data_IF_235698087555
#
_entry.id   IF_235698087555
#
_cell.length_a   1.000
_cell.length_b   1.000
_cell.length_c   1.000
_cell.angle_alpha   90.00
_cell.angle_beta   90.00
_cell.angle_gamma   90.00
#
_symmetry.space_group_name_H-M   'P 1'
#
loop_
_entity.id
_entity.type
_entity.pdbx_description
1 polymer ?
#
# COMPACT_ATOMS: atom_id res chain seq x y z
N UNK A 1 8.08 11.80 -2.81
CA UNK A 1 6.85 11.00 -2.49
C UNK A 1 6.98 10.79 -1.14
N UNK A 2 6.29 10.56 0.18
CA UNK A 2 6.31 10.19 1.29
C UNK A 2 5.09 9.44 2.20
N UNK A 3 4.29 8.56 3.10
CA UNK A 3 3.33 8.34 3.40
C UNK A 3 2.92 9.70 4.42
N UNK A 4 1.98 10.23 4.42
CA UNK A 4 0.64 11.21 4.79
C UNK A 4 1.50 11.44 6.60
N UNK A 5 1.22 10.59 7.15
CA UNK A 5 2.50 10.72 8.64
C UNK A 5 3.76 11.43 8.88
N UNK A 6 4.32 10.50 7.53
CA UNK A 6 5.90 10.93 7.45
C UNK A 6 5.71 12.45 7.15
N UNK A 7 5.15 12.95 6.13
CA UNK A 7 4.98 14.20 5.47
C UNK A 7 4.78 15.55 6.57
N UNK A 8 3.66 15.21 7.11
CA UNK A 8 3.44 16.27 8.75
C UNK A 8 4.71 16.06 9.58
N UNK A 9 6.09 15.60 9.70
CA UNK A 9 7.40 15.83 10.45
C UNK A 9 7.81 16.60 9.62
N UNK A 10 7.61 16.69 8.00
CA UNK A 10 8.46 17.59 7.42
C UNK A 10 7.76 18.83 6.70
N UNK A 11 6.62 19.24 7.01
CA UNK A 11 6.21 20.50 6.90
C UNK A 11 6.53 22.02 7.90
N UNK A 12 6.59 22.89 7.32
CA UNK A 12 7.18 23.99 8.39
C UNK A 12 6.12 24.51 8.20
N UNK A 13 4.50 24.87 7.67
CA UNK A 13 3.66 25.70 8.56
C UNK A 13 2.72 24.19 8.57
N UNK A 14 2.04 23.94 9.19
CA UNK A 14 1.29 23.20 9.45
C UNK A 14 -0.09 23.97 9.64
N UNK A 15 -1.41 23.45 9.31
CA UNK A 15 -2.18 23.97 9.42
C UNK A 15 -3.54 22.50 9.84
N UNK A 16 -4.61 23.33 11.12
CA UNK A 16 -5.14 22.07 11.56
C UNK A 16 -5.78 21.51 10.64
N UNK A 17 -6.62 21.91 9.74
CA UNK A 17 -7.71 21.04 8.65
C UNK A 17 -6.12 20.45 7.77
N UNK A 18 -5.34 20.76 7.56
CA UNK A 18 -4.30 19.15 7.00
C UNK A 18 -4.26 18.54 7.66
N UNK A 19 -3.89 18.71 8.60
CA UNK A 19 -3.16 17.65 10.18
C UNK A 19 -4.59 16.70 10.20
N UNK A 20 -6.11 17.17 10.29
CA UNK A 20 -7.10 16.16 10.80
C UNK A 20 -6.69 15.40 9.56
N UNK A 21 -6.97 15.90 8.01
CA UNK A 21 -7.09 15.21 7.26
C UNK A 21 -5.86 13.86 6.81
N UNK A 22 -4.69 14.07 7.07
CA UNK A 22 -3.57 13.68 6.77
C UNK A 22 -3.41 12.77 7.91
N UNK A 23 -3.64 13.06 9.35
CA UNK A 23 -3.25 11.83 10.58
C UNK A 23 -4.60 10.95 10.58
N UNK A 24 -5.69 11.08 9.68
CA UNK A 24 -6.50 9.88 9.47
C UNK A 24 -6.12 8.75 8.85
N UNK A 25 -5.09 9.04 8.09
CA UNK A 25 -4.09 7.60 7.20
C UNK A 25 -3.14 7.32 8.13
N UNK A 26 -3.69 6.22 8.98
CA UNK A 26 -3.35 5.00 10.39
C UNK A 26 -2.44 4.25 9.40
N UNK A 27 -1.09 3.87 9.32
CA UNK A 27 0.13 2.93 8.78
C UNK A 27 -0.08 1.96 9.97
N UNK A 28 0.33 0.66 9.51
CA UNK A 28 0.56 -0.55 10.49
C UNK A 28 1.95 -0.74 10.36
N UNK A 29 2.85 -1.25 10.74
CA UNK A 29 4.04 -2.28 10.69
C UNK A 29 3.94 -3.44 10.27
N UNK A 30 4.13 -4.01 9.63
CA UNK A 30 4.41 -5.72 9.19
C UNK A 30 6.08 -6.19 8.80
N UNK A 31 6.04 -7.01 9.78
CA UNK A 31 7.69 -7.82 9.25
C UNK A 31 7.38 -8.55 8.67
N UNK A 32 8.02 -8.49 7.19
CA UNK A 32 8.18 -8.77 5.93
C UNK A 32 9.57 -10.07 6.02
N UNK A 33 9.26 -11.06 5.95
CA UNK A 33 10.16 -11.98 5.63
C UNK A 33 10.25 -13.07 4.57
N UNK A 34 11.62 -12.79 3.72
CA UNK A 34 11.96 -13.63 2.76
C UNK A 34 12.71 -15.49 3.26
N UNK A 35 12.01 -16.27 3.12
CA UNK A 35 12.24 -18.05 2.98
C UNK A 35 11.90 -18.80 2.13
N UNK A 36 13.03 -20.22 2.53
CA UNK A 36 12.36 -21.21 1.69
C UNK A 36 11.58 -21.95 2.05
N UNK A 37 11.13 -21.97 3.15
CA UNK A 37 10.54 -23.07 4.27
C UNK A 37 8.81 -23.19 3.57
N UNK A 38 8.59 -24.05 2.86
CA UNK A 38 7.36 -23.93 2.69
C UNK A 38 6.47 -24.63 3.47
N UNK A 39 6.47 -24.94 5.09
CA UNK A 39 5.40 -25.57 5.62
C UNK A 39 4.52 -24.50 6.17
N UNK A 40 4.42 -23.22 6.03
CA UNK A 40 3.69 -22.16 5.77
C UNK A 40 2.58 -22.30 4.40
N UNK A 41 2.76 -23.07 3.30
CA UNK A 41 1.81 -23.16 2.16
C UNK A 41 0.84 -24.60 2.72
N UNK A 42 -0.35 -24.70 1.97
CA UNK A 42 -1.18 -25.80 1.97
C UNK A 42 -0.49 -27.26 2.18
N UNK A 43 -0.75 -28.02 2.94
CA UNK A 43 -0.11 -29.72 2.49
C UNK A 43 -0.21 -29.64 1.25
N UNK A 44 -0.73 -29.87 -0.20
CA UNK A 44 -0.66 -30.16 -1.27
C UNK A 44 -0.25 -28.82 -1.88
N UNK A 45 0.55 -29.17 -2.79
CA UNK A 45 1.28 -28.37 -3.82
C UNK A 45 0.04 -27.90 -4.53
N UNK A 46 -0.98 -28.81 -5.32
CA UNK A 46 -1.58 -28.45 -6.08
C UNK A 46 -2.58 -27.50 -5.61
N UNK A 47 -2.73 -27.00 -4.12
CA UNK A 47 -3.58 -25.63 -3.53
C UNK A 47 -2.59 -24.15 -3.50
N UNK A 48 -1.34 -24.65 -3.86
CA UNK A 48 -1.14 -23.01 -3.99
C UNK A 48 -1.33 -21.90 -4.51
N UNK A 49 -1.12 -21.34 -4.28
CA UNK A 49 -1.85 -19.79 -5.03
C UNK A 49 -0.69 -18.69 -4.69
N UNK A 50 -0.54 -17.59 -5.10
CA UNK A 50 0.22 -16.85 -5.70
C UNK A 50 0.62 -16.24 -3.94
N UNK A 51 -1.05 -16.22 -3.57
CA UNK A 51 -1.65 -15.44 -1.79
C UNK A 51 -2.32 -16.74 -1.48
N UNK A 52 -1.28 -16.72 -0.41
CA UNK A 52 -1.77 -17.81 0.79
C UNK A 52 -2.29 -17.24 1.68
N UNK A 53 -3.33 -17.46 2.45
CA UNK A 53 -3.60 -16.54 3.37
C UNK A 53 -4.22 -17.36 4.63
N UNK A 54 -3.23 -17.24 6.36
CA UNK A 54 -3.69 -18.24 7.40
C UNK A 54 -4.43 -17.81 8.26
N UNK A 55 -5.44 -18.08 8.51
CA UNK A 55 -4.99 -17.69 10.39
C UNK A 55 -5.05 -18.54 11.17
N UNK A 56 -4.39 -18.11 12.45
CA UNK A 56 -4.38 -18.95 13.51
C UNK A 56 -5.19 -19.43 14.52
N UNK A 57 -4.89 -19.77 15.54
CA UNK A 57 -5.93 -20.26 16.83
C UNK A 57 -6.03 -19.15 17.44
N UNK A 58 -5.24 -17.84 17.31
CA UNK A 58 -5.89 -16.81 17.79
C UNK A 58 -6.80 -15.41 17.17
N UNK A 59 -6.83 -15.86 15.72
CA UNK A 59 -7.70 -14.80 14.84
C UNK A 59 -6.48 -13.91 14.19
N UNK A 60 -5.03 -14.70 14.61
CA UNK A 60 -4.31 -13.48 13.60
C UNK A 60 -4.26 -14.02 11.91
N UNK A 61 -4.20 -12.93 11.08
CA UNK A 61 -3.78 -13.27 9.90
C UNK A 61 -2.50 -13.00 9.49
N UNK A 62 -2.27 -13.96 8.43
CA UNK A 62 -0.87 -14.05 8.20
C UNK A 62 -1.13 -14.13 6.56
N UNK A 63 0.20 -13.91 5.91
CA UNK A 63 -0.19 -13.76 4.20
C UNK A 63 1.21 -14.53 3.90
N UNK A 64 1.27 -15.55 3.22
CA UNK A 64 2.63 -16.11 2.10
C UNK A 64 2.47 -16.03 0.61
N UNK A 65 3.08 -14.75 0.62
CA UNK A 65 3.44 -14.88 -1.23
C UNK A 65 4.57 -15.77 -1.32
N UNK A 66 3.32 -16.98 -3.00
CA UNK A 66 4.65 -17.63 -3.69
C UNK A 66 5.12 -17.05 -4.50
N UNK A 67 7.08 -16.84 -4.25
CA UNK A 67 7.64 -15.72 -5.20
C UNK A 67 7.76 -16.39 -6.72
N UNK A 68 7.78 -17.39 -6.59
CA UNK A 68 7.97 -18.23 -8.10
C UNK A 68 6.65 -18.53 -8.87
N UNK A 69 5.92 -17.99 -8.27
CA UNK A 69 4.41 -17.77 -8.88
C UNK A 69 4.11 -16.39 -9.37
N UNK A 70 4.32 -15.65 -8.74
CA UNK A 70 4.46 -13.47 -9.10
C UNK A 70 5.36 -13.72 -9.70
N UNK A 71 6.88 -14.19 -9.64
CA UNK A 71 7.99 -13.30 -10.54
C UNK A 71 8.51 -14.61 -11.02
N UNK A 72 8.96 -14.46 -12.91
CA UNK A 72 9.80 -15.41 -13.83
C UNK A 72 11.16 -15.69 -13.00
N UNK A 73 11.37 -16.52 -11.70
CA UNK A 73 12.11 -16.74 -10.89
C UNK A 73 12.75 -17.70 -11.80
N UNK A 74 13.88 -18.03 -12.57
CA UNK A 74 14.73 -19.01 -12.96
C UNK A 74 15.60 -20.39 -11.86
N UNK A 75 14.58 -20.44 -11.00
CA UNK A 75 15.41 -21.39 -10.21
C UNK A 75 14.85 -23.00 -9.77
N UNK A 76 15.20 -23.39 -9.19
CA UNK A 76 14.68 -24.60 -8.53
C UNK A 76 13.74 -24.65 -7.38
N UNK A 77 15.02 -23.45 -6.35
CA UNK A 77 14.32 -23.41 -5.05
C UNK A 77 12.98 -22.88 -4.82
N UNK A 78 12.21 -22.98 -3.79
CA UNK A 78 10.99 -22.35 -3.58
C UNK A 78 11.09 -21.35 -3.03
N UNK A 79 10.85 -19.94 -3.00
CA UNK A 79 10.70 -18.92 -2.63
C UNK A 79 9.56 -18.11 -1.92
N UNK A 80 9.07 -17.86 -0.64
CA UNK A 80 8.12 -16.95 -0.12
C UNK A 80 8.46 -16.03 0.87
N UNK A 81 7.32 -14.78 0.85
CA UNK A 81 7.47 -13.69 1.63
C UNK A 81 6.57 -13.92 2.40
N UNK A 82 6.52 -13.96 3.63
CA UNK A 82 5.75 -14.01 4.62
C UNK A 82 5.35 -12.98 5.34
N UNK A 83 4.29 -12.55 6.20
CA UNK A 83 3.88 -11.38 6.75
C UNK A 83 3.72 -11.99 8.07
N UNK A 84 4.10 -11.05 9.06
CA UNK A 84 3.78 -11.34 10.43
C UNK A 84 4.12 -12.24 11.28
N UNK A 85 5.14 -13.58 10.86
CA UNK A 85 5.22 -14.65 11.28
C UNK A 85 5.98 -14.66 12.10
N UNK A 86 5.73 -15.42 13.30
CA UNK A 86 6.66 -15.67 14.35
C UNK A 86 7.87 -16.24 14.42
N UNK A 87 7.93 -17.08 13.22
CA UNK A 87 9.26 -17.79 13.00
C UNK A 87 10.52 -17.03 12.76
N UNK A 88 11.40 -17.56 12.84
CA UNK A 88 12.97 -16.96 12.91
C UNK A 88 13.27 -17.78 10.68
N UNK A 89 13.11 -17.10 10.30
CA UNK A 89 13.31 -17.32 8.72
C UNK A 89 14.44 -16.43 7.95
N UNK A 90 15.97 -17.21 8.14
CA UNK A 90 16.82 -16.85 8.08
C UNK A 90 17.35 -16.03 6.75
N UNK A 91 16.38 -15.74 5.56
CA UNK A 91 17.53 -15.21 4.34
C UNK A 91 17.10 -14.05 4.64
N UNK A 92 16.13 -12.99 4.69
CA UNK A 92 16.05 -11.46 4.68
C UNK A 92 14.56 -11.55 5.54
N UNK A 93 14.56 -9.89 6.29
CA UNK A 93 13.81 -9.37 6.82
C UNK A 93 13.19 -8.65 6.87
N UNK A 94 12.49 -7.33 6.88
CA UNK A 94 12.05 -6.10 7.15
C UNK A 94 10.89 -5.73 7.18
N UNK A 95 10.91 -4.40 7.85
CA UNK A 95 9.16 -3.85 8.00
C UNK A 95 9.10 -3.09 7.47
N UNK A 96 8.01 -3.37 6.66
CA UNK A 96 7.01 -2.14 5.64
C UNK A 96 5.79 -1.48 6.50
N UNK A 97 5.66 -0.37 6.16
CA UNK A 97 4.27 0.06 6.87
C UNK A 97 3.17 0.15 5.85
N UNK A 98 2.29 -0.40 6.08
CA UNK A 98 0.95 -1.11 5.36
C UNK A 98 0.14 0.11 6.04
N UNK A 99 -0.77 1.03 4.79
CA UNK A 99 -2.17 1.67 5.15
C UNK A 99 -3.34 0.66 5.52
N UNK A 100 -3.99 1.42 6.73
CA UNK A 100 -4.58 1.14 7.67
C UNK A 100 -6.17 1.56 6.74
N UNK A 101 -6.87 0.58 6.04
CA UNK A 101 -8.34 0.82 5.86
C UNK A 101 -9.25 1.41 6.97
N UNK A 102 -9.88 2.75 7.26
CA UNK A 102 -10.98 2.62 8.55
C UNK A 102 -11.94 3.50 7.91
N UNK A 103 -13.41 3.80 8.31
CA UNK A 103 -14.48 4.58 7.79
C UNK A 103 -13.39 6.48 7.80
N UNK A 104 -12.91 6.25 8.76
CA UNK A 104 -12.25 7.66 8.95
C UNK A 104 -11.62 8.27 7.49
N UNK A 105 -10.73 6.73 7.20
CA UNK A 105 -9.36 6.87 6.42
C UNK A 105 -10.29 7.14 5.41
N UNK A 106 -11.44 6.69 4.58
CA UNK A 106 -12.68 6.66 3.68
C UNK A 106 -12.83 7.96 3.78
N UNK A 107 -13.38 8.61 4.84
CA UNK A 107 -14.27 9.65 4.75
C UNK A 107 -12.45 11.04 4.35
N UNK A 108 -11.53 10.81 5.07
CA UNK A 108 -10.44 11.57 4.51
C UNK A 108 -10.17 11.43 3.49
N UNK A 109 -10.15 10.26 2.36
CA UNK A 109 -9.97 10.05 1.20
C UNK A 109 -10.83 11.27 0.28
N UNK A 110 -11.96 11.10 0.68
CA UNK A 110 -12.70 11.83 -0.02
C UNK A 110 -12.85 13.95 0.09
N UNK A 111 -12.02 14.00 1.40
CA UNK A 111 -11.64 15.38 1.74
C UNK A 111 -10.55 15.87 1.55
N UNK A 112 -9.55 14.66 1.00
CA UNK A 112 -8.18 15.15 0.55
C UNK A 112 -8.37 16.03 -0.81
N UNK A 113 -9.04 16.62 -1.59
CA UNK A 113 -9.27 17.29 -2.80
C UNK A 113 -9.32 19.13 -2.26
N UNK A 114 -9.95 19.15 -0.72
CA UNK A 114 -10.06 20.69 -0.24
C UNK A 114 -8.52 21.10 0.32
N UNK A 115 -7.58 19.98 0.33
CA UNK A 115 -6.55 20.65 0.63
C UNK A 115 -5.36 20.44 -0.86
N UNK A 116 -5.83 20.06 -1.37
CA UNK A 116 -4.99 19.80 -2.98
C UNK A 116 -4.70 21.24 -3.31
N UNK A 117 -3.43 21.79 -3.46
CA UNK A 117 -3.13 22.84 -4.20
C UNK A 117 -2.66 24.15 -3.01
N UNK A 118 -3.55 23.79 -1.86
CA UNK A 118 -2.50 24.41 -0.75
C UNK A 118 -1.21 24.83 -0.19
N UNK A 119 -0.81 26.08 -0.10
CA UNK A 119 0.46 26.15 -0.74
C UNK A 119 1.02 25.67 -1.61
N UNK A 120 0.82 25.36 -2.87
CA UNK A 120 1.58 24.54 -3.81
C UNK A 120 1.81 23.36 -3.20
N UNK A 121 1.02 23.03 -2.67
CA UNK A 121 0.91 21.16 -2.26
C UNK A 121 -0.11 20.42 -2.16
N UNK A 122 0.88 19.45 -3.05
CA UNK A 122 -0.31 18.00 -3.57
C UNK A 122 -0.32 16.93 -3.10
N UNK A 123 -0.86 16.04 -2.53
CA UNK A 123 -0.78 14.86 -2.11
C UNK A 123 -1.37 13.26 -2.71
N UNK A 124 -0.75 12.47 -2.98
CA UNK A 124 -0.79 11.94 -4.01
C UNK A 124 -0.01 10.78 -3.31
N UNK A 125 -0.64 9.21 -3.75
CA UNK A 125 -0.16 7.99 -3.33
C UNK A 125 -1.20 6.96 -3.67
N UNK A 126 -1.12 5.96 -3.20
CA UNK A 126 -2.28 4.66 -3.09
C UNK A 126 -2.97 4.41 -2.14
N UNK A 127 -2.24 5.38 -0.94
CA UNK A 127 -3.77 5.65 0.25
C UNK A 127 -4.72 6.07 -0.38
N UNK A 128 -5.00 7.20 -1.37
CA UNK A 128 -5.94 7.61 -1.99
C UNK A 128 -7.18 7.11 -2.37
N UNK A 129 -6.85 5.32 -2.98
CA UNK A 129 -7.28 4.44 -3.04
C UNK A 129 -7.28 3.18 -2.22
N UNK A 130 -7.42 2.43 -3.28
CA UNK A 130 -7.43 1.01 -2.18
C UNK A 130 -6.28 0.54 -2.07
N UNK A 131 -5.06 1.10 -1.99
CA UNK A 131 -3.45 0.85 -1.44
C UNK A 131 -2.66 0.04 -2.88
N UNK A 132 -3.56 0.18 -3.81
CA UNK A 132 -2.17 -0.80 -4.93
C UNK A 132 -1.97 0.42 -5.77
N UNK A 133 -0.46 -0.16 -6.79
CA UNK A 133 0.45 0.94 -7.46
C UNK A 133 -0.71 1.94 -8.38
N UNK A 134 -1.75 1.02 -8.84
CA UNK A 134 -2.40 1.57 -9.82
C UNK A 134 -3.52 3.10 -9.12
N UNK A 135 -3.97 2.89 -7.64
CA UNK A 135 -3.98 4.20 -7.00
C UNK A 135 -3.00 5.26 -6.82
N UNK A 136 -2.15 4.91 -6.68
CA UNK A 136 -0.72 5.83 -6.94
C UNK A 136 -0.70 6.57 -8.02
N UNK A 137 -0.85 6.14 -8.94
CA UNK A 137 -1.04 6.32 -10.70
C UNK A 137 -2.02 7.20 -10.39
N UNK A 138 -3.40 6.49 -10.52
CA UNK A 138 -4.50 7.09 -10.65
C UNK A 138 -4.72 8.83 -9.86
N UNK A 139 -4.13 8.84 -8.59
CA UNK A 139 -4.02 10.05 -7.88
C UNK A 139 -2.90 10.97 -8.57
N UNK A 140 -1.85 10.29 -9.07
CA UNK A 140 -0.87 11.45 -9.51
C UNK A 140 -1.37 11.73 -10.55
N UNK A 141 -2.38 11.34 -11.77
CA UNK A 141 -2.56 11.50 -13.08
C UNK A 141 -4.28 12.66 -12.95
N UNK A 142 -4.49 12.43 -11.56
CA UNK A 142 -5.76 13.69 -11.33
C UNK A 142 -5.59 14.67 -10.77
N UNK A 143 -3.92 14.72 -10.33
CA UNK A 143 -3.49 16.15 -9.90
C UNK A 143 -2.21 16.23 -11.35
N UNK A 144 -2.05 15.89 -12.55
CA UNK A 144 -1.90 16.19 -13.87
C UNK A 144 -2.93 17.11 -14.59
N UNK A 145 -4.44 16.54 -14.09
CA UNK A 145 -5.90 16.97 -14.46
C UNK A 145 -5.71 18.15 -14.11
N UNK A 146 -5.76 18.17 -12.66
CA UNK A 146 -5.94 19.65 -12.41
C UNK A 146 -5.32 20.71 -12.29
N UNK A 147 -3.88 20.37 -12.85
CA UNK A 147 -2.67 21.53 -12.93
C UNK A 147 -2.49 21.73 -14.88
N UNK A 148 -3.95 20.78 -15.49
CA UNK A 148 -3.88 21.32 -16.68
C UNK A 148 -2.51 20.60 -17.59
N UNK A 149 -2.08 19.76 -16.90
CA UNK A 149 -0.88 19.02 -17.45
C UNK A 149 -1.55 17.70 -18.42
N UNK A 150 -1.17 16.98 -19.30
CA UNK A 150 -1.18 16.53 -20.28
C UNK A 150 -0.04 15.51 -20.07
N UNK A 151 -0.45 14.09 -20.26
CA UNK A 151 0.59 13.45 -20.01
C UNK A 151 0.24 12.28 -21.08
N UNK A 152 1.52 12.24 -22.12
CA UNK A 152 1.08 11.51 -23.28
C UNK A 152 0.79 9.94 -23.06
N UNK A 153 -0.07 9.39 -23.52
CA UNK A 153 -0.70 7.95 -23.26
C UNK A 153 -1.88 7.55 -21.81
N UNK A 154 -1.79 8.91 -21.53
CA UNK A 154 -2.65 9.19 -20.71
C UNK A 154 -3.96 9.94 -20.41
N UNK A 155 -3.86 10.40 -21.50
CA UNK A 155 -4.85 11.48 -21.70
C UNK A 155 -6.33 11.67 -21.23
N UNK A 156 -6.59 10.01 -21.49
CA UNK A 156 -7.98 9.45 -21.31
C UNK A 156 -8.33 8.57 -20.37
N UNK A 157 -7.17 8.61 -19.26
CA UNK A 157 -6.83 7.28 -17.98
C UNK A 157 -8.13 7.96 -16.96
N UNK A 158 -8.40 6.11 -16.65
CA UNK A 158 -9.65 6.50 -15.81
C UNK A 158 -9.17 7.21 -14.36
N UNK A 159 -9.64 7.84 -13.42
CA UNK A 159 -9.53 8.21 -12.35
C UNK A 159 -10.59 8.24 -10.99
N UNK A 160 -11.34 7.24 -11.63
CA UNK A 160 -12.52 7.09 -10.94
C UNK A 160 -12.44 6.34 -9.51
N UNK A 161 -11.47 5.53 -9.43
CA UNK A 161 -10.92 5.08 -8.38
C UNK A 161 -10.61 6.07 -7.05
N UNK A 162 -10.08 7.05 -7.52
CA UNK A 162 -9.82 8.09 -6.44
C UNK A 162 -11.35 9.43 -6.00
N UNK A 163 -11.28 9.21 -4.91
CA UNK A 163 -12.91 9.85 -4.50
C UNK A 163 -13.07 10.91 -4.30
N UNK A 164 -12.00 11.74 -4.16
CA UNK A 164 -12.02 13.44 -4.34
C UNK A 164 -12.57 14.15 -5.86
N UNK A 165 -12.68 14.90 -5.42
CA UNK A 165 -13.76 15.93 -6.72
C UNK A 165 -12.82 16.71 -6.76
#
# INVERSE_FOLDING_TARGET
>A
ACAPHLFLNVMNQKIDHEINILDSFLFQKNLAQLHNNSALMPPHKAAWSSWNFHTNNNDQCTLSYWMNKLQPLNTKDQFFVSLNQNQDFNLYQTVYEHPIFSLKTLQSQKAIGQIQGFQNTFYVGSYLGYGFHEDGIQSSLKICKKLNIEIKNFTNADTSRIPWN
#
